data_IF_049903161330
#
_entry.id   IF_049903161330
#
_cell.length_a   1.000
_cell.length_b   1.000
_cell.length_c   1.000
_cell.angle_alpha   90.00
_cell.angle_beta   90.00
_cell.angle_gamma   90.00
#
_symmetry.space_group_name_H-M   'P 1'
#
loop_
_entity.id
_entity.type
_entity.pdbx_description
1 polymer ?
#
# COMPACT_ATOMS: atom_id res chain seq x y z
N UNK A 1 33.77 -63.47 49.68
CA UNK A 1 34.16 -62.28 48.44
C UNK A 1 33.30 -61.73 47.40
N UNK A 2 32.66 -60.69 48.00
CA UNK A 2 31.88 -60.11 47.03
C UNK A 2 32.65 -58.87 46.22
N UNK A 3 31.66 -58.99 45.19
CA UNK A 3 32.30 -58.01 43.89
C UNK A 3 31.01 -57.19 43.92
N UNK A 4 31.24 -55.94 44.76
CA UNK A 4 30.15 -54.92 44.24
C UNK A 4 29.95 -54.20 43.05
N UNK A 5 28.68 -54.21 42.13
CA UNK A 5 28.81 -53.96 40.82
C UNK A 5 28.22 -52.60 41.15
N UNK A 6 29.29 -51.56 40.58
CA UNK A 6 29.08 -50.02 40.55
C UNK A 6 27.87 -50.06 39.48
N UNK A 7 26.50 -49.62 39.76
CA UNK A 7 26.10 -48.66 38.36
C UNK A 7 26.41 -47.83 38.12
N UNK A 8 26.52 -47.66 36.24
CA UNK A 8 27.12 -46.27 35.36
C UNK A 8 25.98 -45.64 34.96
N UNK A 9 26.35 -44.33 35.42
CA UNK A 9 25.33 -43.28 34.90
C UNK A 9 25.14 -42.95 33.72
N UNK A 10 23.66 -43.32 33.37
CA UNK A 10 22.98 -43.40 31.94
C UNK A 10 23.02 -41.73 31.48
N UNK A 11 23.39 -41.15 30.64
CA UNK A 11 23.93 -39.84 30.24
C UNK A 11 22.36 -39.62 30.07
N UNK A 12 21.99 -38.68 30.55
CA UNK A 12 20.46 -37.59 30.43
C UNK A 12 20.99 -36.56 29.62
N UNK A 13 21.18 -36.97 28.14
CA UNK A 13 22.04 -35.35 27.22
C UNK A 13 21.03 -35.75 26.11
N UNK A 14 19.62 -36.29 25.75
CA UNK A 14 18.87 -35.96 24.72
C UNK A 14 17.62 -35.13 24.87
N UNK A 15 17.78 -34.44 26.03
CA UNK A 15 16.04 -33.81 26.12
C UNK A 15 16.48 -32.04 26.09
N UNK A 16 17.53 -31.87 25.52
CA UNK A 16 18.14 -30.18 25.44
C UNK A 16 17.74 -29.82 24.11
N UNK A 17 17.33 -30.48 22.59
CA UNK A 17 17.57 -29.90 21.77
C UNK A 17 16.32 -29.97 20.81
N UNK A 18 15.71 -30.19 21.91
CA UNK A 18 14.39 -29.75 20.77
C UNK A 18 13.09 -28.69 20.96
N UNK A 19 13.57 -27.70 21.95
CA UNK A 19 13.19 -26.50 22.66
C UNK A 19 13.85 -24.97 21.72
N UNK A 20 14.68 -24.91 21.11
CA UNK A 20 15.47 -24.30 20.36
C UNK A 20 14.91 -24.51 18.40
N UNK A 21 14.04 -25.54 18.13
CA UNK A 21 13.53 -24.97 17.21
C UNK A 21 12.06 -24.67 16.96
N UNK A 22 11.10 -24.04 18.07
CA UNK A 22 10.15 -23.62 17.80
C UNK A 22 9.94 -22.34 17.63
N UNK A 23 11.42 -21.29 18.10
CA UNK A 23 11.08 -19.88 17.38
C UNK A 23 11.51 -19.32 16.12
N UNK A 24 11.88 -20.30 15.69
CA UNK A 24 12.24 -19.47 13.98
C UNK A 24 10.76 -19.20 12.81
N UNK A 25 9.41 -19.48 13.49
CA UNK A 25 8.11 -19.61 12.32
C UNK A 25 7.12 -18.37 12.35
N UNK A 26 7.88 -17.41 13.32
CA UNK A 26 6.85 -16.36 13.19
C UNK A 26 7.64 -15.41 12.46
N UNK A 27 8.40 -14.97 11.42
CA UNK A 27 8.36 -14.10 10.45
C UNK A 27 6.77 -13.65 9.84
N UNK A 28 6.32 -12.85 10.77
CA UNK A 28 4.94 -12.19 10.54
C UNK A 28 5.57 -11.29 9.33
N UNK A 29 5.18 -11.14 8.32
CA UNK A 29 5.20 -9.90 7.52
C UNK A 29 4.35 -9.28 7.78
N UNK A 30 4.22 -8.11 8.37
CA UNK A 30 3.03 -7.48 8.76
C UNK A 30 2.45 -6.91 7.17
N UNK A 31 2.64 -7.02 6.27
CA UNK A 31 2.06 -6.59 5.01
C UNK A 31 2.53 -5.34 4.47
N UNK A 32 1.36 -4.70 4.13
CA UNK A 32 1.89 -3.52 3.41
C UNK A 32 0.86 -2.67 4.44
N UNK A 33 0.77 -1.57 4.58
CA UNK A 33 0.52 -0.66 5.48
C UNK A 33 1.72 0.97 5.83
N UNK A 34 1.55 1.61 6.66
CA UNK A 34 1.94 2.37 7.66
C UNK A 34 3.42 1.94 8.28
N UNK A 35 4.36 2.70 8.80
CA UNK A 35 5.85 1.94 9.74
C UNK A 35 6.90 1.60 8.89
N UNK A 36 6.82 1.41 7.71
CA UNK A 36 8.07 1.81 6.55
C UNK A 36 8.80 2.86 6.56
N UNK A 37 9.79 2.51 5.54
CA UNK A 37 10.34 3.89 5.31
C UNK A 37 10.35 4.20 3.68
N UNK A 38 9.90 3.39 2.90
CA UNK A 38 9.58 3.48 1.70
C UNK A 38 8.34 4.99 1.56
N UNK A 39 8.19 5.30 0.35
CA UNK A 39 7.43 6.17 -0.59
C UNK A 39 7.13 6.26 -1.24
N UNK A 40 5.68 6.86 -1.81
CA UNK A 40 5.89 6.96 -3.04
C UNK A 40 5.19 8.47 -3.39
N UNK A 41 4.75 9.01 -4.35
CA UNK A 41 4.66 10.46 -5.11
C UNK A 41 4.02 10.30 -6.45
N UNK A 42 3.75 11.29 -6.68
CA UNK A 42 2.97 11.60 -8.18
C UNK A 42 2.26 12.70 -8.35
N UNK A 43 2.04 13.12 -9.57
CA UNK A 43 1.00 13.96 -9.98
C UNK A 43 -0.36 13.88 -10.16
N UNK A 44 -1.59 14.88 -9.50
CA UNK A 44 -2.92 14.65 -10.39
C UNK A 44 -2.95 16.02 -11.30
N UNK A 45 -3.54 15.99 -12.04
CA UNK A 45 -4.01 16.44 -13.40
C UNK A 45 -5.45 16.79 -13.85
N UNK A 46 -6.16 17.71 -13.50
CA UNK A 46 -7.53 17.65 -13.93
C UNK A 46 -7.23 18.02 -16.16
N UNK A 47 -8.52 17.97 -16.13
CA UNK A 47 -8.76 17.45 -17.57
C UNK A 47 -10.40 18.40 -17.72
N UNK A 48 -10.23 19.62 -17.95
CA UNK A 48 -11.94 20.06 -17.91
C UNK A 48 -12.53 20.26 -18.72
N UNK A 49 -13.80 19.39 -19.01
CA UNK A 49 -14.53 19.42 -20.22
C UNK A 49 -15.50 20.05 -19.97
N UNK A 50 -16.40 20.29 -21.20
CA UNK A 50 -17.41 21.08 -21.48
C UNK A 50 -18.85 20.01 -21.14
N UNK A 51 -20.06 21.02 -20.36
CA UNK A 51 -20.74 20.33 -20.08
C UNK A 51 -21.57 19.01 -20.76
N UNK A 52 -20.92 18.53 -22.18
CA UNK A 52 -21.51 17.63 -22.84
C UNK A 52 -20.36 16.50 -23.11
N UNK A 53 -19.35 16.73 -22.61
CA UNK A 53 -18.11 15.85 -22.02
C UNK A 53 -17.72 15.16 -23.53
N UNK A 54 -17.96 16.11 -24.74
CA UNK A 54 -17.22 16.24 -26.04
C UNK A 54 -15.92 16.88 -26.06
N UNK A 55 -15.50 18.05 -25.51
CA UNK A 55 -14.57 18.68 -25.97
C UNK A 55 -13.67 19.21 -24.59
N UNK A 56 -12.77 18.79 -24.56
CA UNK A 56 -11.57 19.39 -23.13
C UNK A 56 -11.14 20.83 -23.42
N UNK A 57 -11.92 21.63 -22.67
CA UNK A 57 -11.62 22.90 -22.05
C UNK A 57 -10.05 23.50 -22.07
N UNK A 58 -9.69 22.96 -21.21
CA UNK A 58 -8.41 22.94 -20.51
C UNK A 58 -7.77 21.75 -19.65
N UNK A 59 -6.18 21.90 -19.73
CA UNK A 59 -5.61 21.26 -18.39
C UNK A 59 -4.54 21.91 -17.52
N UNK A 60 -4.94 21.48 -16.23
CA UNK A 60 -3.96 22.00 -15.49
C UNK A 60 -4.00 21.44 -14.13
N UNK A 61 -2.79 21.31 -13.11
CA UNK A 61 -2.38 20.48 -12.00
C UNK A 61 -3.64 20.69 -11.28
N UNK A 62 -4.21 19.76 -10.42
CA UNK A 62 -5.26 19.30 -9.44
C UNK A 62 -4.84 19.74 -8.07
N UNK A 63 -5.17 21.44 -7.62
CA UNK A 63 -4.71 21.99 -6.56
C UNK A 63 -5.82 21.46 -5.50
N UNK A 64 -5.27 21.07 -4.42
CA UNK A 64 -5.79 20.71 -3.35
C UNK A 64 -7.25 19.75 -3.35
N UNK A 65 -7.19 18.91 -4.59
CA UNK A 65 -7.93 17.60 -4.31
C UNK A 65 -7.46 16.15 -3.52
N UNK A 66 -8.56 15.74 -3.14
CA UNK A 66 -8.12 14.54 -2.28
C UNK A 66 -7.67 13.02 -3.34
N UNK A 67 -6.62 12.38 -2.94
CA UNK A 67 -6.09 11.24 -3.10
C UNK A 67 -5.86 10.30 -1.96
N UNK A 68 -6.07 9.31 -2.48
CA UNK A 68 -6.67 8.00 -1.15
C UNK A 68 -5.25 6.86 -1.73
N UNK A 69 -5.07 6.31 -0.46
CA UNK A 69 -4.31 5.57 -0.88
C UNK A 69 -4.67 3.72 -0.35
N UNK A 70 -4.76 2.93 -0.64
CA UNK A 70 -5.29 1.68 -0.36
C UNK A 70 -3.97 0.76 0.02
N UNK A 71 -3.95 0.07 1.33
CA UNK A 71 -3.08 -0.93 1.54
C UNK A 71 -3.57 -2.48 1.10
N UNK A 72 -2.61 -2.93 0.48
CA UNK A 72 -2.92 -4.09 -0.46
C UNK A 72 -4.62 -4.51 -1.46
N UNK A 73 -5.33 -5.57 -0.41
CA UNK A 73 -6.46 -5.54 -1.37
C UNK A 73 -7.47 -4.78 -0.19
N UNK A 74 -7.10 -4.05 0.88
CA UNK A 74 -8.44 -3.29 1.44
C UNK A 74 -9.36 -2.76 0.66
N UNK A 75 -10.57 -3.02 1.23
CA UNK A 75 -12.11 -2.85 0.70
C UNK A 75 -12.17 -1.06 1.18
N UNK A 76 -11.41 -0.08 1.91
CA UNK A 76 -11.16 1.08 2.40
C UNK A 76 -10.02 1.76 2.25
N UNK A 77 -9.64 2.80 2.42
CA UNK A 77 -8.42 3.76 1.99
C UNK A 77 -7.63 3.71 3.32
N UNK A 78 -6.32 3.55 3.64
CA UNK A 78 -5.69 3.82 4.51
C UNK A 78 -5.04 4.66 5.14
N UNK A 79 -5.23 5.65 4.08
CA UNK A 79 -4.62 6.86 4.16
C UNK A 79 -4.87 7.93 3.04
N UNK A 80 -5.04 8.89 3.39
CA UNK A 80 -5.33 10.06 2.39
C UNK A 80 -4.50 11.47 2.32
N UNK A 81 -4.39 11.95 1.32
CA UNK A 81 -3.58 13.36 1.32
C UNK A 81 -4.37 14.43 0.47
N UNK A 82 -4.11 15.56 0.22
CA UNK A 82 -4.37 16.67 -0.58
C UNK A 82 -3.26 17.00 -1.46
N UNK A 83 -3.78 17.51 -2.70
CA UNK A 83 -2.61 17.75 -3.77
C UNK A 83 -2.24 19.37 -3.10
N UNK A 84 -1.17 19.51 -3.52
CA UNK A 84 -0.60 20.68 -3.71
C UNK A 84 -1.00 21.93 -4.78
N UNK A 85 -0.39 22.89 -4.92
CA UNK A 85 -0.81 23.49 -5.92
C UNK A 85 -0.61 23.31 -7.49
N UNK A 86 0.62 22.45 -7.27
CA UNK A 86 0.91 21.61 -8.55
C UNK A 86 0.80 20.73 -8.95
N UNK A 87 -0.19 20.12 -7.92
CA UNK A 87 -0.94 18.95 -8.27
C UNK A 87 -0.23 17.50 -7.85
N UNK A 88 0.77 17.65 -6.92
CA UNK A 88 2.29 16.90 -6.39
C UNK A 88 1.17 16.31 -4.97
N UNK A 89 1.20 15.02 -5.22
CA UNK A 89 0.94 14.44 -3.59
C UNK A 89 2.22 13.25 -3.27
N UNK A 90 1.72 12.98 -2.03
CA UNK A 90 2.87 12.03 -1.75
C UNK A 90 2.84 11.07 -0.09
N UNK A 91 3.22 10.19 0.11
CA UNK A 91 2.61 9.04 0.85
C UNK A 91 3.94 8.44 0.98
N UNK A 92 4.71 8.78 2.45
CA UNK A 92 5.76 8.60 3.35
C UNK A 92 5.53 7.16 4.19
N UNK A 93 6.69 6.90 4.65
CA UNK A 93 6.89 6.09 5.73
C UNK A 93 5.48 4.46 5.72
N UNK A 94 5.75 4.31 4.19
CA UNK A 94 5.30 2.81 3.92
C UNK A 94 5.91 1.96 3.81
N UNK A 95 5.51 0.41 4.02
CA UNK A 95 6.00 -0.86 4.14
C UNK A 95 6.25 -1.55 2.88
N UNK A 96 6.95 -2.57 2.47
CA UNK A 96 7.05 -3.31 0.81
C UNK A 96 5.16 -4.14 0.85
N UNK A 97 4.94 -4.07 -0.17
CA UNK A 97 3.96 -4.85 -0.63
C UNK A 97 2.86 -3.62 -1.64
N UNK A 98 2.00 -4.55 -1.98
CA UNK A 98 0.81 -3.90 -2.75
C UNK A 98 -0.33 -2.55 -2.46
N UNK A 99 0.01 -2.00 -3.76
CA UNK A 99 -1.17 -0.53 -3.09
C UNK A 99 -1.46 -0.35 -4.21
N UNK A 100 -2.82 0.94 -3.96
CA UNK A 100 -3.38 0.97 -4.84
C UNK A 100 -4.00 2.81 -4.26
N UNK A 101 -3.37 3.68 -5.38
CA UNK A 101 -3.34 5.18 -5.25
C UNK A 101 -4.69 5.42 -6.17
N UNK A 102 -5.62 6.24 -5.95
CA UNK A 102 -7.51 6.50 -6.79
C UNK A 102 -7.52 8.00 -5.97
N UNK A 103 -8.28 8.77 -6.77
CA UNK A 103 -8.90 10.16 -6.87
C UNK A 103 -10.19 9.67 -7.48
N UNK A 104 -11.00 10.80 -7.38
CA UNK A 104 -12.26 10.41 -7.96
C UNK A 104 -12.58 11.87 -9.33
N UNK A 105 -13.15 10.98 -10.15
CA UNK A 105 -13.41 12.03 -11.46
C UNK A 105 -14.85 12.18 -11.55
N UNK A 106 -14.83 13.19 -12.49
CA UNK A 106 -16.51 13.43 -12.90
C UNK A 106 -16.62 12.41 -13.67
N UNK A 107 -18.03 11.84 -13.81
CA UNK A 107 -18.29 10.71 -14.84
C UNK A 107 -19.43 11.60 -15.66
N UNK A 108 -19.32 10.87 -17.42
CA UNK A 108 -20.38 11.12 -18.07
C UNK A 108 -21.42 10.65 -18.08
N UNK A 109 -22.89 11.94 -17.57
CA UNK A 109 -23.80 12.14 -17.27
C UNK A 109 -24.56 10.26 -18.24
N UNK A 110 -24.77 9.28 -17.44
CA UNK A 110 -25.43 8.61 -18.11
C UNK A 110 -26.59 8.09 -17.95
N UNK A 111 -27.79 8.17 -18.30
CA UNK A 111 -29.22 6.91 -18.01
C UNK A 111 -28.78 6.29 -16.67
N UNK A 112 -29.43 6.07 -15.61
CA UNK A 112 -29.57 4.96 -15.08
C UNK A 112 -28.73 5.71 -14.04
N UNK A 113 -27.58 6.30 -13.86
CA UNK A 113 -26.34 6.28 -12.59
C UNK A 113 -26.46 7.04 -11.57
N UNK A 114 -26.96 6.93 -10.30
CA UNK A 114 -26.61 7.97 -9.60
C UNK A 114 -25.55 8.68 -9.01
N UNK A 115 -24.10 8.13 -9.56
CA UNK A 115 -23.46 8.89 -8.72
C UNK A 115 -22.22 9.57 -9.99
N UNK A 116 -22.07 10.65 -10.11
CA UNK A 116 -21.45 11.31 -10.90
C UNK A 116 -20.30 11.19 -11.37
N UNK A 117 -19.63 10.79 -10.26
CA UNK A 117 -18.36 10.12 -10.34
C UNK A 117 -18.24 9.03 -10.34
N UNK A 118 -16.77 9.20 -10.40
CA UNK A 118 -16.01 7.52 -10.59
C UNK A 118 -14.63 7.53 -9.99
N UNK A 119 -13.68 6.21 -9.51
CA UNK A 119 -12.32 6.23 -8.91
C UNK A 119 -11.76 6.33 -10.32
N UNK A 120 -10.90 7.00 -10.75
CA UNK A 120 -8.92 6.90 -11.47
C UNK A 120 -7.96 6.33 -10.40
N UNK A 121 -7.58 5.27 -10.64
CA UNK A 121 -6.55 4.90 -10.21
C UNK A 121 -5.31 4.46 -10.87
N UNK A 122 -4.68 4.10 -9.77
CA UNK A 122 -2.60 3.12 -10.51
C UNK A 122 -2.29 2.33 -9.40
N UNK A 123 -2.62 1.06 -9.69
CA UNK A 123 -1.79 -0.11 -8.85
C UNK A 123 -0.46 0.26 -8.72
N UNK A 124 0.36 -0.52 -7.75
CA UNK A 124 1.92 -0.40 -7.68
C UNK A 124 2.30 -1.04 -6.59
N UNK A 125 3.64 -1.98 -6.54
CA UNK A 125 3.86 -2.77 -5.71
C UNK A 125 5.67 -1.45 -5.10
N UNK A 126 5.95 -1.57 -3.89
CA UNK A 126 6.61 -1.07 -2.95
C UNK A 126 7.36 -2.66 -3.35
N UNK A 127 8.80 -3.11 -3.48
CA UNK A 127 9.72 -4.11 -3.77
C UNK A 127 10.55 -3.61 -2.40
N UNK A 128 11.12 -2.89 -2.11
CA UNK A 128 11.98 -2.31 -1.22
C UNK A 128 11.47 -1.24 0.01
N UNK A 129 12.07 -1.62 1.32
CA UNK A 129 12.24 -0.96 2.43
C UNK A 129 12.41 0.25 2.18
N UNK A 130 13.17 0.63 1.50
CA UNK A 130 13.51 2.15 1.20
C UNK A 130 13.43 2.85 -0.24
N UNK A 131 12.12 2.11 -0.73
CA UNK A 131 11.43 2.60 -1.97
C UNK A 131 11.13 4.00 -2.11
N UNK A 132 11.39 4.82 -3.22
CA UNK A 132 10.75 6.01 -3.29
C UNK A 132 10.32 5.58 -5.10
N UNK A 133 9.30 5.53 -5.20
CA UNK A 133 8.62 5.28 -6.12
C UNK A 133 7.82 6.70 -6.65
N UNK A 134 8.19 7.09 -8.05
CA UNK A 134 7.11 7.87 -8.73
C UNK A 134 6.23 7.16 -9.72
N UNK A 135 4.84 7.35 -9.22
CA UNK A 135 3.82 7.26 -10.29
C UNK A 135 3.67 8.24 -11.79
N UNK A 136 3.16 7.78 -12.24
CA UNK A 136 2.72 8.41 -13.57
C UNK A 136 1.64 9.11 -12.96
N UNK A 137 1.38 9.94 -14.36
CA UNK A 137 0.17 11.58 -14.06
C UNK A 137 -1.30 10.55 -14.11
N UNK A 138 -1.94 10.91 -12.89
CA UNK A 138 -2.91 10.40 -12.51
C UNK A 138 -3.68 11.75 -13.28
N UNK A 139 -4.67 11.21 -14.31
CA UNK A 139 -6.22 12.15 -14.66
C UNK A 139 -7.10 12.25 -14.26
N UNK A 140 -8.21 13.51 -13.63
CA UNK A 140 -8.96 13.75 -13.39
C UNK A 140 -10.25 14.26 -13.93
N UNK A 141 -11.56 13.95 -14.72
CA UNK A 141 -12.09 14.61 -15.67
C UNK A 141 -12.98 15.60 -14.15
N UNK A 142 -13.47 17.01 -15.06
CA UNK A 142 -14.19 17.72 -14.75
C UNK A 142 -15.42 18.50 -15.06
#
# INVERSE_FOLDING_TARGET
MDQTLIPKPRSMRRGMFWIVACCALLSCDPGPGEGGYASVQGVLMVEDWNSTFTTVLSRYPAMDERIYLVFGDDPVPGADARTSYDGRYRFGYLRTGKYRVYSYSDRFPTSGNTSNQEPVWIDFELESRRDQKTLDTLWIKK
#
